data_IF_751000192911
#
_entry.id   IF_751000192911
#
_cell.length_a   1.000
_cell.length_b   1.000
_cell.length_c   1.000
_cell.angle_alpha   90.00
_cell.angle_beta   90.00
_cell.angle_gamma   90.00
#
_symmetry.space_group_name_H-M   'P 1'
#
loop_
_entity.id
_entity.type
_entity.pdbx_description
1 polymer ?
#
# COMPACT_ATOMS: atom_id res chain seq x y z
N UNK A 1 22.81 2.18 -8.11
CA UNK A 1 24.08 2.79 -8.17
C UNK A 1 24.01 4.16 -8.83
N UNK A 2 24.64 5.15 -7.93
CA UNK A 2 24.79 6.30 -9.31
C UNK A 2 25.62 5.82 -10.35
N UNK A 3 25.17 6.10 -11.69
CA UNK A 3 25.73 6.12 -12.64
C UNK A 3 26.46 7.51 -13.42
N UNK A 4 26.56 8.36 -14.05
CA UNK A 4 26.96 9.08 -14.85
C UNK A 4 27.22 8.71 -16.65
N UNK A 5 25.90 9.26 -17.14
CA UNK A 5 25.86 8.92 -18.55
C UNK A 5 26.15 10.20 -19.57
N UNK A 6 25.87 11.33 -18.59
CA UNK A 6 26.05 12.50 -19.60
C UNK A 6 26.21 13.68 -18.64
N UNK A 7 27.37 14.57 -18.86
CA UNK A 7 27.44 15.85 -18.42
C UNK A 7 26.62 16.70 -18.64
N UNK A 8 26.50 17.57 -17.88
CA UNK A 8 24.62 18.71 -17.27
C UNK A 8 25.41 19.50 -16.92
N UNK A 9 25.43 20.99 -17.07
CA UNK A 9 25.57 22.00 -16.44
C UNK A 9 24.16 22.81 -16.00
N UNK A 10 24.21 22.25 -14.85
CA UNK A 10 22.76 22.61 -13.84
C UNK A 10 22.92 23.88 -13.46
N UNK A 11 22.09 24.74 -13.76
CA UNK A 11 22.19 26.47 -13.04
C UNK A 11 21.71 25.83 -11.21
N UNK A 12 22.41 26.93 -10.55
CA UNK A 12 22.60 26.32 -8.98
C UNK A 12 21.35 26.54 -8.40
N UNK A 13 20.28 27.05 -8.97
CA UNK A 13 18.66 26.65 -8.13
C UNK A 13 18.25 25.36 -8.79
N UNK A 14 18.40 24.71 -10.24
CA UNK A 14 18.45 23.53 -10.23
C UNK A 14 19.39 22.46 -9.37
N UNK A 15 20.52 22.59 -9.44
CA UNK A 15 21.72 21.77 -8.36
C UNK A 15 20.89 22.06 -7.34
N UNK A 16 20.46 23.22 -6.53
CA UNK A 16 20.24 22.65 -4.96
C UNK A 16 18.96 22.39 -5.26
N UNK A 17 17.79 22.35 -5.20
CA UNK A 17 16.44 21.22 -5.89
C UNK A 17 17.12 19.95 -6.53
N UNK A 18 17.97 19.33 -6.86
CA UNK A 18 18.19 17.94 -6.66
C UNK A 18 19.26 17.65 -5.62
N UNK A 19 19.97 18.07 -4.89
CA UNK A 19 19.97 18.26 -3.71
C UNK A 19 19.23 17.75 -2.59
N UNK A 20 18.13 18.41 -2.74
CA UNK A 20 16.78 18.37 -1.48
C UNK A 20 15.98 16.94 -2.49
N UNK A 21 15.70 17.02 -3.55
CA UNK A 21 15.13 15.47 -4.18
C UNK A 21 16.47 14.54 -2.97
N UNK A 22 17.45 14.15 -3.78
CA UNK A 22 18.43 13.58 -3.27
C UNK A 22 18.12 13.50 -1.73
N UNK A 23 17.90 14.16 -0.90
CA UNK A 23 17.67 13.92 0.46
C UNK A 23 16.62 13.23 0.89
N UNK A 24 15.59 14.28 0.63
CA UNK A 24 13.94 13.33 0.53
C UNK A 24 14.14 11.71 0.36
N UNK A 25 14.95 11.71 -0.95
CA UNK A 25 14.37 9.92 -1.39
C UNK A 25 15.73 9.03 -0.64
N UNK A 26 16.88 9.63 0.08
CA UNK A 26 17.13 9.15 0.88
C UNK A 26 16.63 8.75 2.80
N UNK A 27 16.13 10.10 2.97
CA UNK A 27 15.09 9.68 3.91
C UNK A 27 13.94 8.05 3.95
N UNK A 28 13.44 8.58 3.09
CA UNK A 28 12.69 6.92 1.92
C UNK A 28 13.39 5.91 2.36
N UNK A 29 14.26 5.69 1.29
CA UNK A 29 15.51 4.88 1.16
C UNK A 29 15.78 4.10 2.41
N UNK A 30 16.32 4.83 3.92
CA UNK A 30 16.69 4.82 5.10
C UNK A 30 15.46 3.85 5.64
N UNK A 31 14.36 3.57 5.37
CA UNK A 31 13.15 3.38 5.94
C UNK A 31 12.62 1.90 4.86
N UNK A 32 13.43 1.64 4.05
CA UNK A 32 13.26 0.58 3.19
C UNK A 32 12.14 1.00 2.22
N UNK A 33 11.89 2.16 1.55
CA UNK A 33 10.72 2.40 0.92
C UNK A 33 11.49 3.19 -0.43
N UNK A 34 11.01 2.68 -1.51
CA UNK A 34 11.09 3.37 -2.87
C UNK A 34 10.15 4.33 -3.30
N UNK A 35 10.45 5.75 -3.74
CA UNK A 35 9.31 6.65 -4.51
C UNK A 35 9.26 6.33 -5.46
N UNK A 36 7.92 6.72 -5.89
CA UNK A 36 7.91 7.07 -7.61
C UNK A 36 8.10 8.75 -7.39
N UNK A 37 8.35 9.25 -9.15
CA UNK A 37 8.15 10.83 -8.88
C UNK A 37 7.17 11.39 -8.91
N UNK A 38 6.03 11.10 -8.86
CA UNK A 38 4.70 11.40 -8.07
C UNK A 38 4.77 11.50 -6.74
N UNK A 39 5.30 11.03 -6.11
CA UNK A 39 5.45 11.18 -4.63
C UNK A 39 6.30 11.83 -4.01
N UNK A 40 7.57 11.94 -4.94
CA UNK A 40 8.53 13.00 -4.68
C UNK A 40 8.15 14.26 -4.60
N UNK A 41 7.06 14.92 -5.99
CA UNK A 41 6.32 16.29 -6.29
C UNK A 41 5.83 16.43 -4.96
N UNK A 42 4.88 15.58 -4.25
CA UNK A 42 3.76 15.64 -2.90
C UNK A 42 5.21 15.81 -1.56
N UNK A 43 6.25 15.37 -1.84
CA UNK A 43 6.96 15.44 -0.43
C UNK A 43 7.52 16.66 -0.34
N UNK A 44 7.76 17.73 -2.01
CA UNK A 44 8.32 18.41 -2.18
C UNK A 44 7.12 19.99 -1.83
N UNK A 45 5.91 19.42 -2.53
CA UNK A 45 4.81 20.56 -2.09
C UNK A 45 4.93 20.31 -0.77
N UNK A 46 4.27 19.57 0.05
CA UNK A 46 4.19 19.83 1.74
C UNK A 46 5.32 20.03 2.19
N UNK A 47 6.78 20.42 1.83
CA UNK A 47 7.95 21.28 2.29
C UNK A 47 7.67 22.49 2.03
N UNK A 48 6.49 22.73 1.19
CA UNK A 48 7.12 24.56 0.52
C UNK A 48 8.27 24.37 -0.28
N UNK A 49 8.54 23.45 -0.65
CA UNK A 49 9.65 23.61 -1.81
C UNK A 49 9.16 24.08 -3.36
N UNK A 50 8.42 23.46 -3.99
CA UNK A 50 7.33 23.87 -5.21
C UNK A 50 6.17 24.18 -5.17
N UNK A 51 5.42 24.83 -6.20
CA UNK A 51 3.83 25.02 -5.86
C UNK A 51 3.83 23.81 -6.41
N UNK A 52 2.26 23.69 -6.21
CA UNK A 52 1.28 22.41 -6.35
C UNK A 52 0.39 22.99 -7.66
N UNK A 53 1.33 22.97 -9.09
CA UNK A 53 1.26 23.53 -9.92
C UNK A 53 1.63 21.89 -11.29
N UNK A 54 0.66 21.92 -12.11
CA UNK A 54 1.17 20.85 -13.48
C UNK A 54 2.30 21.10 -14.00
N UNK A 55 3.07 22.71 -14.18
CA UNK A 55 3.94 23.24 -14.74
C UNK A 55 5.41 22.80 -13.64
N UNK A 56 4.86 22.42 -12.55
CA UNK A 56 5.79 22.39 -11.77
C UNK A 56 6.58 20.64 -11.55
N UNK A 57 5.05 19.90 -11.42
CA UNK A 57 5.65 18.74 -11.88
C UNK A 57 5.80 18.29 -13.18
N UNK A 58 5.30 18.59 -14.53
CA UNK A 58 6.54 18.29 -15.59
C UNK A 58 7.89 18.45 -15.68
N UNK A 59 8.34 19.95 -15.00
CA UNK A 59 9.49 20.19 -14.58
C UNK A 59 10.74 19.83 -13.56
N UNK A 60 10.03 19.34 -12.99
CA UNK A 60 10.64 18.22 -11.93
C UNK A 60 10.96 17.35 -12.62
N UNK A 61 9.92 16.34 -13.27
CA UNK A 61 10.25 15.26 -13.95
C UNK A 61 11.38 15.26 -14.85
N UNK A 62 11.64 16.60 -15.74
CA UNK A 62 12.59 16.75 -16.57
C UNK A 62 14.04 16.93 -15.56
N UNK A 63 13.78 17.67 -14.36
CA UNK A 63 15.48 17.81 -13.30
C UNK A 63 15.73 16.53 -12.97
N UNK A 64 15.01 15.53 -12.60
CA UNK A 64 14.89 14.36 -12.20
C UNK A 64 16.01 13.65 -13.24
N UNK A 65 15.40 13.67 -14.62
CA UNK A 65 15.83 12.73 -15.16
C UNK A 65 17.28 13.25 -15.90
N UNK A 66 17.39 14.45 -16.10
CA UNK A 66 18.72 14.99 -16.21
C UNK A 66 20.09 14.75 -14.69
N UNK A 67 19.15 14.70 -13.50
CA UNK A 67 20.30 14.59 -12.49
C UNK A 67 20.83 12.90 -12.58
N UNK A 68 19.38 12.58 -13.20
CA UNK A 68 19.97 10.87 -13.21
C UNK A 68 20.93 10.85 -14.35
N UNK A 69 20.72 11.16 -15.46
CA UNK A 69 22.00 11.34 -16.73
C UNK A 69 23.43 11.88 -15.79
N UNK A 70 23.71 12.87 -15.33
CA UNK A 70 24.36 13.54 -14.68
C UNK A 70 25.23 12.96 -13.05
N UNK A 71 24.64 11.75 -13.09
CA UNK A 71 24.67 10.90 -11.48
C UNK A 71 24.99 10.99 -10.16
N UNK A 72 23.43 12.48 -10.37
CA UNK A 72 23.66 13.28 -8.82
C UNK A 72 22.75 12.23 -8.42
N UNK A 73 21.63 11.33 -9.02
CA UNK A 73 20.83 10.88 -8.06
C UNK A 73 20.72 9.32 -8.86
N UNK A 74 20.62 8.62 -7.69
CA UNK A 74 21.08 6.91 -7.99
C UNK A 74 19.90 6.44 -8.90
N UNK A 75 19.93 5.64 -10.07
CA UNK A 75 19.17 5.01 -11.12
C UNK A 75 18.19 4.07 -9.77
N UNK A 76 18.42 3.60 -9.00
CA UNK A 76 17.44 2.96 -7.95
C UNK A 76 16.63 3.82 -7.48
N UNK A 77 17.16 4.90 -7.34
CA UNK A 77 16.24 6.44 -6.18
C UNK A 77 14.77 6.20 -6.44
N UNK A 78 14.34 6.81 -7.94
CA UNK A 78 13.05 6.39 -7.91
C UNK A 78 12.14 4.89 -8.88
N UNK A 79 11.28 4.73 -8.89
CA UNK A 79 10.74 3.41 -9.55
C UNK A 79 10.00 4.25 -9.95
N UNK A 80 9.98 3.37 -11.18
CA UNK A 80 8.80 3.27 -12.48
C UNK A 80 8.08 1.87 -12.16
N UNK A 81 6.68 2.22 -11.62
CA UNK A 81 5.71 0.69 -11.89
C UNK A 81 5.11 0.27 -12.93
N UNK A 82 5.40 1.08 -13.80
CA UNK A 82 4.20 0.70 -15.08
C UNK A 82 4.93 -0.07 -16.04
N UNK A 83 6.08 -0.35 -15.69
CA UNK A 83 7.45 -0.98 -16.89
C UNK A 83 8.01 -1.80 -16.31
N UNK A 84 7.45 -3.06 -15.96
CA UNK A 84 8.31 -3.78 -15.06
C UNK A 84 8.50 -5.33 -16.46
N UNK A 85 9.77 -5.42 -16.70
CA UNK A 85 9.78 -6.82 -17.41
C UNK A 85 8.88 -7.81 -16.93
N UNK A 86 8.78 -9.30 -17.71
CA UNK A 86 8.14 -10.44 -17.10
C UNK A 86 9.12 -10.78 -16.93
N UNK A 87 9.88 -11.72 -15.85
CA UNK A 87 10.90 -12.18 -15.68
C UNK A 87 10.53 -13.80 -15.70
N UNK A 88 10.89 -15.15 -16.09
CA UNK A 88 10.85 -16.10 -15.81
C UNK A 88 11.79 -16.58 -14.93
N UNK A 89 11.14 -17.37 -13.97
CA UNK A 89 12.16 -17.87 -12.41
C UNK A 89 13.35 -18.85 -12.95
N UNK A 90 14.57 -18.59 -12.88
CA UNK A 90 15.47 -19.15 -13.03
C UNK A 90 16.34 -19.76 -11.63
N UNK A 91 17.05 -20.71 -11.97
CA UNK A 91 17.20 -20.97 -10.63
C UNK A 91 18.63 -22.11 -11.02
N UNK A 92 20.34 -21.54 -10.31
CA UNK A 92 20.99 -22.07 -9.87
C UNK A 92 21.31 -23.54 -9.71
N UNK A 93 20.28 -23.79 -8.85
CA UNK A 93 20.31 -25.42 -8.51
C UNK A 93 18.90 -25.66 -7.32
N UNK A 94 18.76 -26.47 -7.29
CA UNK A 94 17.93 -26.93 -5.86
C UNK A 94 17.98 -26.29 -4.31
N UNK A 95 18.84 -25.76 -4.08
CA UNK A 95 19.05 -24.74 -3.04
C UNK A 95 18.52 -23.52 -2.94
N UNK A 96 18.84 -23.07 -3.99
CA UNK A 96 18.28 -21.29 -4.75
C UNK A 96 17.10 -21.67 -4.98
N UNK A 97 16.25 -22.47 -5.32
CA UNK A 97 14.97 -23.22 -6.02
C UNK A 97 14.23 -23.12 -4.02
N UNK A 98 15.04 -24.06 -3.59
CA UNK A 98 14.10 -23.78 -2.25
C UNK A 98 13.87 -22.81 -1.39
N UNK A 99 15.17 -21.85 -0.81
CA UNK A 99 15.64 -20.88 -0.42
C UNK A 99 14.28 -19.84 -1.26
N UNK A 100 14.19 -19.58 -2.25
CA UNK A 100 12.87 -19.55 -3.13
C UNK A 100 11.38 -19.01 -2.60
N UNK A 101 11.23 -20.74 -2.62
CA UNK A 101 10.27 -21.48 -1.59
C UNK A 101 9.89 -21.21 -0.14
N UNK A 102 11.01 -21.13 0.52
CA UNK A 102 11.22 -20.79 1.84
C UNK A 102 10.44 -19.08 2.20
N UNK A 103 11.06 -18.22 1.09
CA UNK A 103 11.07 -16.91 0.93
C UNK A 103 9.63 -16.47 1.01
N UNK A 104 8.56 -17.54 0.31
CA UNK A 104 7.18 -17.12 0.02
C UNK A 104 6.23 -18.29 0.52
N UNK A 105 6.87 -19.10 1.34
CA UNK A 105 6.11 -20.37 2.44
C UNK A 105 5.29 -19.52 3.33
N UNK A 106 4.32 -19.40 3.75
CA UNK A 106 3.60 -18.72 4.28
C UNK A 106 2.34 -20.18 4.70
N UNK A 107 2.27 -19.98 5.95
CA UNK A 107 0.61 -20.45 6.14
C UNK A 107 -0.37 -19.84 6.52
N UNK A 108 -1.82 -19.74 6.39
CA UNK A 108 -3.12 -18.94 6.59
C UNK A 108 -3.21 -18.66 7.73
N UNK A 109 -2.48 -17.49 8.36
CA UNK A 109 -2.01 -16.62 9.46
C UNK A 109 -3.63 -16.24 10.11
N UNK A 110 -4.24 -16.03 9.45
CA UNK A 110 -5.71 -15.75 10.05
C UNK A 110 -6.65 -16.66 9.99
N UNK A 111 -5.99 -18.01 10.00
CA UNK A 111 -7.20 -19.58 9.85
C UNK A 111 -7.93 -19.55 11.11
N UNK A 112 -7.41 -19.23 12.09
CA UNK A 112 -7.78 -19.20 13.45
C UNK A 112 -8.48 -18.31 14.31
N UNK A 113 -8.56 -17.41 13.43
CA UNK A 113 -8.71 -15.47 13.88
C UNK A 113 -10.02 -15.83 13.55
N UNK A 114 -10.57 -14.65 14.94
CA UNK A 114 -12.31 -14.45 14.65
C UNK A 114 -12.60 -13.82 13.91
N UNK A 115 -11.52 -12.54 13.06
CA UNK A 115 -11.67 -11.74 12.17
C UNK A 115 -11.24 -12.28 10.72
N UNK A 116 -12.09 -12.10 9.74
CA UNK A 116 -11.17 -11.66 8.32
C UNK A 116 -11.67 -10.67 7.82
N UNK A 117 -9.94 -10.15 7.72
CA UNK A 117 -9.17 -8.70 7.61
C UNK A 117 -8.96 -8.82 6.26
N UNK A 118 -9.23 -7.37 5.42
CA UNK A 118 -8.89 -6.93 3.87
C UNK A 118 -8.86 -5.55 3.96
N UNK A 119 -7.60 -5.28 4.06
CA UNK A 119 -6.85 -3.70 3.64
C UNK A 119 -7.09 -2.98 2.14
N UNK A 120 -7.65 -2.18 1.63
CA UNK A 120 -8.12 -1.29 0.85
C UNK A 120 -7.91 -0.15 0.76
N UNK A 121 -6.99 0.24 -0.62
CA UNK A 121 -7.08 1.46 -0.69
C UNK A 121 -7.30 2.08 -1.66
N UNK A 122 -7.98 3.43 -2.26
CA UNK A 122 -7.97 4.10 -2.68
C UNK A 122 -7.17 4.71 -4.40
N UNK A 123 -6.28 5.08 -3.95
CA UNK A 123 -4.56 4.94 -4.77
C UNK A 123 -3.95 4.16 -4.99
N UNK A 124 -3.20 3.79 -6.15
CA UNK A 124 -2.26 2.87 -6.14
C UNK A 124 -0.88 3.54 -5.81
N UNK A 125 -1.03 4.82 -5.95
CA UNK A 125 0.47 5.42 -5.39
C UNK A 125 0.58 4.74 -4.30
N UNK A 126 -0.15 4.80 -3.28
CA UNK A 126 0.40 4.21 -1.73
C UNK A 126 0.30 2.63 -1.61
N UNK A 127 0.44 1.76 -2.60
CA UNK A 127 0.50 0.56 -3.25
C UNK A 127 1.41 -0.34 -2.30
N UNK A 128 2.92 0.53 -2.99
CA UNK A 128 4.09 0.22 -2.62
C UNK A 128 4.40 0.69 -1.14
N UNK A 129 3.50 1.22 -0.49
CA UNK A 129 4.13 2.10 1.09
C UNK A 129 3.26 0.77 1.73
N UNK A 130 2.13 0.59 1.29
CA UNK A 130 1.01 -0.35 2.16
C UNK A 130 1.61 -2.19 2.06
N UNK A 131 1.72 -2.46 1.25
CA UNK A 131 2.43 -3.79 0.22
C UNK A 131 2.99 -4.44 1.88
N UNK A 132 4.47 -4.06 1.81
CA UNK A 132 5.12 -4.42 3.05
C UNK A 132 4.66 -4.83 4.19
N UNK A 133 3.44 -3.49 4.82
CA UNK A 133 2.77 -4.18 5.91
C UNK A 133 1.69 -5.27 6.31
N UNK A 134 1.32 -5.13 4.53
CA UNK A 134 -0.01 -6.55 4.42
C UNK A 134 0.43 -7.43 4.05
N UNK A 135 1.42 -7.85 4.08
CA UNK A 135 2.29 -9.29 3.54
C UNK A 135 2.81 -9.34 5.11
N UNK A 136 3.50 -8.50 6.14
CA UNK A 136 3.74 -8.45 7.24
C UNK A 136 2.38 -9.25 8.68
N UNK A 137 1.44 -8.76 8.03
CA UNK A 137 -0.10 -9.48 8.83
C UNK A 137 -0.72 -10.76 7.87
N UNK A 138 -0.13 -10.67 6.80
CA UNK A 138 -0.80 -11.42 5.88
C UNK A 138 -2.04 -11.30 5.55
N UNK A 139 -2.40 -9.91 5.74
CA UNK A 139 -3.82 -9.54 5.18
C UNK A 139 -3.94 -9.31 3.68
N UNK A 140 -5.15 -9.40 2.98
CA UNK A 140 -5.55 -9.12 1.53
C UNK A 140 -5.53 -8.17 1.48
N UNK A 141 -4.49 -6.99 0.47
CA UNK A 141 -4.56 -5.94 0.10
C UNK A 141 -5.28 -5.96 -1.39
N UNK A 142 -6.23 -4.60 -1.39
CA UNK A 142 -6.60 -4.20 -2.41
C UNK A 142 -6.75 -2.91 -3.11
N UNK A 143 -6.34 -2.50 -4.36
CA UNK A 143 -6.51 -1.10 -5.07
C UNK A 143 -7.58 -0.62 -5.73
N UNK A 144 -8.50 -0.09 -5.12
CA UNK A 144 -9.59 0.38 -6.20
C UNK A 144 -9.49 1.32 -7.01
N UNK A 145 -8.78 2.37 -7.27
CA UNK A 145 -8.32 3.33 -8.18
C UNK A 145 -9.41 4.01 -8.76
N UNK A 146 -10.51 4.58 -7.42
CA UNK A 146 -11.61 4.96 -7.42
C UNK A 146 -12.98 3.92 -7.23
N UNK A 147 -13.60 4.03 -7.89
CA UNK A 147 -14.69 3.29 -8.36
C UNK A 147 -14.66 1.76 -8.60
N UNK A 148 -14.47 0.93 -7.59
CA UNK A 148 -14.50 -0.62 -8.39
C UNK A 148 -15.51 -1.17 -9.22
N UNK A 149 -15.64 -1.84 -10.36
CA UNK A 149 -16.14 -2.76 -11.22
C UNK A 149 -16.55 -3.33 -10.41
N UNK A 150 -18.25 -3.90 -11.22
CA UNK A 150 -18.75 -4.88 -10.48
C UNK A 150 -18.11 -6.31 -10.73
N UNK A 151 -17.38 -7.01 -11.34
CA UNK A 151 -16.29 -7.95 -11.25
C UNK A 151 -15.61 -7.89 -10.31
N UNK A 152 -14.48 -7.10 -9.57
CA UNK A 152 -14.09 -6.54 -8.48
C UNK A 152 -14.46 -6.91 -7.27
N UNK A 153 -15.98 -6.27 -7.27
CA UNK A 153 -16.72 -6.18 -5.87
C UNK A 153 -17.42 -7.57 -6.03
N UNK A 154 -18.12 -8.05 -6.60
CA UNK A 154 -18.43 -9.68 -6.44
C UNK A 154 -17.12 -10.39 -6.29
N UNK A 155 -16.46 -10.83 -6.63
CA UNK A 155 -15.03 -11.02 -6.80
C UNK A 155 -14.82 -10.81 -5.14
N UNK A 156 -14.37 -9.91 -4.79
CA UNK A 156 -14.09 -9.44 -3.05
C UNK A 156 -15.32 -9.86 -2.27
N UNK A 157 -16.32 -9.84 -2.66
CA UNK A 157 -17.81 -10.52 -1.92
C UNK A 157 -17.54 -11.85 -1.82
N UNK A 158 -17.45 -12.95 -2.67
CA UNK A 158 -17.13 -14.13 -2.82
C UNK A 158 -15.70 -14.44 -1.96
N UNK A 159 -14.72 -13.68 -2.22
CA UNK A 159 -13.32 -13.67 -1.10
C UNK A 159 -13.65 -13.68 0.58
N UNK A 160 -15.10 -12.45 0.86
CA UNK A 160 -15.11 -12.70 2.18
C UNK A 160 -16.14 -13.56 2.75
N UNK A 161 -17.10 -13.90 1.75
CA UNK A 161 -18.26 -15.14 2.04
C UNK A 161 -17.09 -16.32 2.77
N UNK A 162 -16.38 -16.61 1.50
CA UNK A 162 -15.66 -17.92 1.54
C UNK A 162 -14.79 -18.00 2.91
N UNK A 163 -13.57 -17.00 3.13
CA UNK A 163 -12.94 -16.66 4.53
C UNK A 163 -13.72 -16.27 5.88
N UNK A 164 -15.10 -16.05 5.50
CA UNK A 164 -16.31 -16.00 6.98
C UNK A 164 -17.03 -17.48 7.36
N UNK A 165 -16.83 -18.17 6.60
CA UNK A 165 -17.30 -19.57 6.17
C UNK A 165 -16.71 -20.23 7.55
N UNK A 166 -17.15 -20.63 8.86
CA UNK A 166 -16.89 -20.99 9.86
C UNK A 166 -17.15 -19.74 11.30
N UNK A 167 -17.77 -19.15 10.80
CA UNK A 167 -18.38 -17.56 11.84
C UNK A 167 -17.37 -16.46 12.41
N UNK A 168 -16.12 -16.38 11.01
CA UNK A 168 -15.33 -15.37 11.36
C UNK A 168 -16.35 -13.78 11.31
N UNK A 169 -15.97 -12.63 11.66
CA UNK A 169 -16.26 -11.31 11.31
C UNK A 169 -15.56 -10.86 10.16
N UNK A 170 -16.11 -10.58 9.00
CA UNK A 170 -15.69 -9.76 7.82
C UNK A 170 -15.49 -8.37 8.20
N UNK A 171 -13.95 -7.70 8.01
CA UNK A 171 -13.65 -6.46 8.57
C UNK A 171 -12.88 -6.15 7.32
N UNK A 172 -13.61 -4.76 6.86
CA UNK A 172 -12.84 -3.94 5.65
C UNK A 172 -11.82 -2.69 6.41
N UNK A 173 -10.68 -2.51 6.42
CA UNK A 173 -10.03 -1.42 6.66
C UNK A 173 -9.55 -0.85 4.97
N UNK A 174 -10.37 0.36 5.01
CA UNK A 174 -10.01 1.38 4.10
C UNK A 174 -9.24 2.86 4.06
N UNK A 175 -8.60 2.85 3.13
CA UNK A 175 -7.76 4.06 2.86
C UNK A 175 -7.94 4.92 1.84
N UNK A 176 -8.68 6.36 1.96
CA UNK A 176 -9.38 6.88 0.57
C UNK A 176 -8.60 8.21 1.17
N UNK A 177 -9.39 9.43 0.13
CA UNK A 177 -9.09 10.77 0.12
C UNK A 177 -10.00 11.24 1.45
N UNK A 178 -10.50 12.28 2.11
CA UNK A 178 -11.07 13.05 2.40
C UNK A 178 -12.05 14.21 1.76
N UNK A 179 -12.51 13.70 0.39
CA UNK A 179 -13.19 14.28 -0.41
C UNK A 179 -14.33 13.52 -0.62
N UNK A 180 -15.59 14.43 -1.71
CA UNK A 180 -17.02 13.80 -1.62
C UNK A 180 -16.99 12.50 -2.55
N UNK A 181 -15.92 12.21 -2.91
CA UNK A 181 -15.84 10.82 -3.83
C UNK A 181 -15.58 9.61 -2.83
N UNK A 182 -14.54 10.11 -1.95
CA UNK A 182 -13.60 9.66 -0.53
C UNK A 182 -14.66 9.00 -0.14
N UNK A 183 -15.39 9.39 0.50
CA UNK A 183 -16.47 9.61 1.71
C UNK A 183 -17.58 8.39 0.89
N UNK A 184 -18.12 9.06 0.16
CA UNK A 184 -19.21 8.06 -0.58
C UNK A 184 -18.50 6.86 -0.80
N UNK A 185 -17.32 6.10 -1.25
CA UNK A 185 -16.96 5.12 -1.32
C UNK A 185 -17.18 3.83 -0.35
N UNK A 186 -17.23 4.86 1.01
CA UNK A 186 -17.07 3.77 2.15
C UNK A 186 -18.83 3.09 2.16
N UNK A 187 -19.39 3.83 2.01
CA UNK A 187 -20.70 3.67 1.55
C UNK A 187 -21.16 2.76 0.41
N UNK A 188 -20.55 3.07 -0.73
CA UNK A 188 -20.49 2.21 -1.76
C UNK A 188 -20.20 0.81 -1.63
N UNK A 189 -18.88 0.42 -1.23
CA UNK A 189 -18.35 -0.85 -0.97
C UNK A 189 -19.32 -1.64 0.03
N UNK A 190 -19.49 -1.08 1.09
CA UNK A 190 -20.34 -1.73 2.03
C UNK A 190 -21.73 -2.12 1.72
N UNK A 191 -22.46 -1.27 0.72
CA UNK A 191 -23.81 -1.55 0.43
C UNK A 191 -23.65 -2.74 -0.41
N UNK A 192 -22.15 -2.68 -1.62
CA UNK A 192 -22.07 -3.34 -2.75
C UNK A 192 -21.96 -4.93 -2.25
N UNK A 193 -20.63 -4.84 -1.19
CA UNK A 193 -20.04 -6.33 -0.62
C UNK A 193 -21.80 -6.85 0.27
N UNK A 194 -22.37 -6.07 1.17
CA UNK A 194 -23.95 -6.57 1.23
C UNK A 194 -24.87 -6.86 0.50
N UNK A 195 -24.95 -6.38 -0.79
CA UNK A 195 -25.31 -6.95 -2.14
C UNK A 195 -24.87 -7.71 -2.56
N UNK A 196 -24.08 -8.43 -2.63
CA UNK A 196 -23.47 -9.51 -2.74
C UNK A 196 -23.54 -10.76 -1.95
N UNK A 197 -24.02 -10.60 -0.84
CA UNK A 197 -24.20 -11.26 0.62
C UNK A 197 -22.99 -11.61 1.47
N UNK A 198 -21.97 -10.62 1.39
CA UNK A 198 -21.19 -10.24 2.56
C UNK A 198 -22.18 -9.78 4.00
N UNK A 199 -23.14 -10.63 4.67
CA UNK A 199 -23.82 -10.34 5.78
C UNK A 199 -24.44 -11.44 5.76
N UNK A 200 -24.62 -12.27 6.58
CA UNK A 200 -25.29 -13.61 7.42
C UNK A 200 -26.23 -13.27 8.09
N UNK A 201 -27.80 -13.48 7.92
CA UNK A 201 -28.41 -14.01 9.14
C UNK A 201 -29.32 -15.01 8.65
N UNK A 202 -28.16 -15.56 8.44
CA UNK A 202 -29.43 -17.49 8.33
C UNK A 202 -29.67 -18.02 9.67
N UNK A 203 -29.48 -17.91 10.89
CA UNK A 203 -30.06 -18.25 11.77
C UNK A 203 -28.81 -19.14 12.61
N UNK A 204 -27.32 -19.50 11.84
CA UNK A 204 -26.44 -20.24 12.76
C UNK A 204 -24.98 -19.70 12.68
N UNK A 205 -24.80 -18.91 11.41
CA UNK A 205 -24.19 -17.64 11.72
C UNK A 205 -24.51 -16.37 11.28
N UNK A 206 -24.62 -15.20 12.27
CA UNK A 206 -24.96 -14.08 11.97
C UNK A 206 -23.73 -13.23 12.10
N UNK A 207 -23.26 -12.18 11.00
CA UNK A 207 -22.25 -11.25 10.83
C UNK A 207 -22.74 -10.29 9.65
N UNK A 208 -22.39 -9.38 9.92
CA UNK A 208 -22.21 -7.98 9.05
C UNK A 208 -21.08 -7.48 8.62
N UNK A 209 -20.66 -7.05 7.46
CA UNK A 209 -19.14 -6.28 7.10
C UNK A 209 -19.67 -5.11 7.85
N UNK A 210 -18.02 -4.95 8.28
CA UNK A 210 -17.66 -3.98 9.26
C UNK A 210 -16.47 -3.09 8.56
N UNK A 211 -16.92 -2.23 7.70
CA UNK A 211 -16.20 -1.06 6.66
C UNK A 211 -15.62 0.23 7.60
N UNK A 212 -14.51 0.04 8.16
CA UNK A 212 -14.03 1.06 8.65
C UNK A 212 -12.85 2.08 7.81
N UNK A 213 -13.29 3.30 7.34
CA UNK A 213 -12.27 4.21 7.50
C UNK A 213 -11.27 4.62 8.13
N UNK A 214 -9.45 3.76 7.74
CA UNK A 214 -8.81 4.33 8.80
C UNK A 214 -8.37 5.56 8.54
N UNK A 215 -7.95 5.90 7.12
CA UNK A 215 -6.72 7.11 7.06
C UNK A 215 -8.22 7.70 5.60
N UNK A 216 -8.01 8.98 5.18
CA UNK A 216 -8.12 9.95 5.90
C UNK A 216 -9.18 10.66 6.60
N UNK A 217 -8.94 10.50 8.15
CA UNK A 217 -10.27 11.60 8.81
C UNK A 217 -10.00 12.65 9.07
N UNK A 218 -10.84 13.42 9.24
CA UNK A 218 -11.20 14.84 9.76
C UNK A 218 -10.37 14.97 11.27
N UNK A 219 -10.08 14.26 11.80
CA UNK A 219 -9.67 14.40 13.20
C UNK A 219 -7.93 14.50 12.96
N UNK A 220 -7.71 13.58 12.09
CA UNK A 220 -6.30 13.47 11.40
C UNK A 220 -5.94 14.80 10.82
N UNK A 221 -6.85 14.75 9.58
CA UNK A 221 -6.58 16.61 9.06
C UNK A 221 -6.23 17.24 10.51
N UNK A 222 -6.47 17.47 11.64
CA UNK A 222 -6.68 18.48 12.15
C UNK A 222 -5.11 18.03 12.79
N UNK A 223 -4.80 16.75 12.95
CA UNK A 223 -3.39 16.41 14.13
C UNK A 223 -2.79 16.64 12.98
N UNK A 224 -2.62 16.19 11.70
CA UNK A 224 -1.32 16.03 11.09
C UNK A 224 -1.19 17.30 10.18
N UNK A 225 -2.11 18.11 9.89
CA UNK A 225 -2.30 19.56 9.11
C UNK A 225 -1.79 19.14 8.09
N UNK A 226 -2.10 18.28 6.72
CA UNK A 226 -1.96 17.87 5.20
C UNK A 226 -3.01 19.39 4.53
N UNK A 227 -1.79 19.40 3.30
CA UNK A 227 -2.09 20.53 2.58
C UNK A 227 -3.78 20.60 2.02
N UNK A 228 -4.31 21.19 2.67
CA UNK A 228 -6.00 21.41 1.71
C UNK A 228 -5.70 21.42 0.50
N UNK A 229 -6.86 21.13 -0.40
CA UNK A 229 -7.24 21.60 -1.86
C UNK A 229 -8.92 21.70 -1.88
N UNK A 230 -8.60 22.97 -2.75
CA UNK A 230 -10.57 23.36 -2.93
C UNK A 230 -11.02 22.06 -3.28
N UNK A 231 -12.33 21.12 -2.60
CA UNK A 231 -13.41 20.54 -2.65
C UNK A 231 -13.68 20.83 -4.18
N UNK A 232 -14.20 19.35 -4.80
CA UNK A 232 -14.51 19.09 -6.12
C UNK A 232 -15.95 19.48 -6.30
N UNK A 233 -16.29 21.34 -6.32
CA UNK A 233 -17.69 21.25 -6.19
C UNK A 233 -18.77 20.75 -7.61
N UNK A 234 -18.10 20.64 -8.67
CA UNK A 234 -18.19 19.52 -9.69
C UNK A 234 -18.95 18.36 -9.02
N UNK A 235 -18.68 17.83 -8.03
CA UNK A 235 -19.03 16.45 -7.78
C UNK A 235 -20.64 16.65 -7.36
N UNK A 236 -21.85 15.71 -7.45
CA UNK A 236 -22.76 15.67 -7.41
C UNK A 236 -22.87 15.67 -5.67
N UNK A 237 -21.90 15.64 -4.88
CA UNK A 237 -21.88 14.98 -3.89
C UNK A 237 -21.21 15.75 -2.66
N UNK A 238 -21.03 16.77 -3.47
CA UNK A 238 -19.91 18.08 -2.71
C UNK A 238 -20.90 18.79 -2.12
N UNK A 239 -22.25 19.16 -2.06
CA UNK A 239 -23.21 19.72 -1.36
C UNK A 239 -23.33 18.87 0.28
N UNK A 240 -23.43 17.64 0.19
CA UNK A 240 -23.66 17.01 1.56
C UNK A 240 -22.80 17.02 1.99
N UNK A 241 -21.20 16.77 1.19
CA UNK A 241 -19.56 16.95 1.98
C UNK A 241 -19.57 18.35 2.24
N UNK A 242 -19.71 19.30 1.54
CA UNK A 242 -19.64 20.72 2.46
C UNK A 242 -20.37 20.87 3.28
N UNK A 243 -21.72 20.28 3.43
CA UNK A 243 -22.36 20.52 4.74
C UNK A 243 -21.76 19.98 6.11
N UNK A 244 -21.16 19.00 5.86
CA UNK A 244 -20.29 18.21 7.13
C UNK A 244 -18.66 18.75 7.29
N UNK A 245 -18.34 18.92 6.24
CA UNK A 245 -17.14 18.65 6.03
C UNK A 245 -15.89 20.37 6.10
N UNK A 246 -17.27 21.16 5.21
CA UNK A 246 -16.38 22.17 4.71
C UNK A 246 -15.78 22.24 3.17
N UNK A 247 -15.41 23.10 2.67
CA UNK A 247 -15.39 23.55 1.34
C UNK A 247 -13.87 23.21 0.79
N UNK A 248 -12.85 22.44 1.97
CA UNK A 248 -11.34 22.07 1.67
C UNK A 248 -11.79 20.33 1.62
N UNK A 249 -11.22 19.72 0.42
CA UNK A 249 -10.65 18.21 0.52
C UNK A 249 -8.96 18.23 0.69
N UNK A 250 -8.63 16.76 1.41
CA UNK A 250 -7.46 15.95 1.44
C UNK A 250 -6.85 15.08 0.83
N UNK A 251 -5.83 14.99 0.79
CA UNK A 251 -5.46 13.49 -0.44
C UNK A 251 -4.44 12.73 1.19
N UNK A 252 -5.24 11.85 0.98
CA UNK A 252 -4.70 10.68 1.83
C UNK A 252 -2.77 10.44 1.70
N UNK A 253 -2.03 10.55 0.71
CA UNK A 253 -0.56 10.38 0.30
C UNK A 253 0.19 11.97 0.42
N UNK A 254 -0.46 12.75 1.49
CA UNK A 254 -0.26 13.77 1.82
C UNK A 254 0.00 13.54 3.25
N UNK A 255 -0.26 12.38 4.12
CA UNK A 255 0.43 12.17 5.09
C UNK A 255 1.73 11.02 4.90
N UNK A 256 2.66 11.96 5.78
CA UNK A 256 3.91 10.98 6.46
C UNK A 256 3.97 9.12 6.11
N UNK A 257 4.60 8.49 5.50
CA UNK A 257 4.25 7.23 5.18
C UNK A 257 4.46 6.41 7.03
N UNK A 258 5.23 6.82 7.86
CA UNK A 258 5.64 6.70 9.24
C UNK A 258 4.42 6.53 10.01
N UNK A 259 3.34 7.59 9.17
CA UNK A 259 1.64 7.81 9.59
C UNK A 259 0.66 6.67 9.27
N UNK A 260 0.70 6.87 7.81
CA UNK A 260 0.09 5.74 7.26
C UNK A 260 0.53 4.43 8.10
N UNK A 261 1.50 3.98 7.99
CA UNK A 261 2.08 2.84 8.39
C UNK A 261 1.56 2.24 9.93
N UNK A 262 1.70 3.68 10.84
CA UNK A 262 1.47 3.96 12.34
C UNK A 262 -0.47 3.00 11.91
N UNK A 263 -0.84 4.04 11.64
CA UNK A 263 -2.51 3.59 11.74
C UNK A 263 -3.26 2.05 11.40
N UNK A 264 -2.20 2.01 10.24
CA UNK A 264 -2.71 0.03 9.82
C UNK A 264 -1.92 -0.50 10.38
N UNK A 265 -0.94 -0.42 11.53
CA UNK A 265 -0.24 -1.32 12.66
C UNK A 265 -1.69 -1.42 13.68
N UNK A 266 -1.86 -0.35 14.48
CA UNK A 266 -2.95 0.05 15.17
C UNK A 266 -4.28 -0.85 14.73
N UNK A 267 -4.79 -0.56 14.37
CA UNK A 267 -6.16 -0.98 13.18
C UNK A 267 -6.18 -2.54 12.45
N UNK A 268 -5.06 -3.11 12.34
CA UNK A 268 -4.57 -4.44 12.34
C UNK A 268 -4.70 -5.10 13.70
N UNK A 269 -3.46 -4.66 14.69
CA UNK A 269 -3.40 -5.41 15.88
C UNK A 269 -4.64 -4.83 16.51
N UNK A 270 -5.63 -4.32 16.84
CA UNK A 270 -6.85 -4.43 16.83
C UNK A 270 -7.74 -5.60 16.68
N UNK A 271 -7.18 -6.17 15.45
CA UNK A 271 -7.95 -7.11 15.10
C UNK A 271 -7.31 -8.96 14.73
N UNK A 272 -6.70 -8.85 15.39
CA UNK A 272 -5.25 -10.10 15.00
C UNK A 272 -5.16 -10.19 16.61
N UNK A 273 -5.34 -11.86 16.99
CA UNK A 273 -4.37 -12.42 18.65
C UNK A 273 -3.17 -12.73 17.84
N UNK A 274 -2.24 -11.88 18.25
CA UNK A 274 -1.01 -12.02 18.76
C UNK A 274 -0.16 -13.16 18.69
N UNK A 275 -0.95 -13.84 19.87
CA UNK A 275 -0.59 -15.10 20.28
C UNK A 275 -0.43 -16.27 18.90
N UNK A 276 -1.81 -16.48 18.64
CA UNK A 276 -2.19 -16.92 17.76
C UNK A 276 -1.00 -17.07 16.43
N UNK A 277 -1.18 -15.64 16.07
CA UNK A 277 -0.15 -15.43 14.67
C UNK A 277 1.00 -15.61 15.36
N UNK A 278 1.80 -15.57 16.18
CA UNK A 278 3.10 -15.75 16.69
C UNK A 278 3.43 -17.36 16.48
N UNK A 279 2.43 -17.98 16.79
CA UNK A 279 2.28 -19.42 17.05
C UNK A 279 2.32 -20.00 15.18
N UNK A 280 1.41 -19.48 14.56
CA UNK A 280 1.61 -20.02 13.59
C UNK A 280 2.70 -19.11 12.39
N UNK A 281 3.05 -18.38 13.00
CA UNK A 281 4.43 -17.97 12.36
C UNK A 281 5.88 -18.65 12.80
N UNK A 282 6.15 -19.50 14.01
CA UNK A 282 6.73 -20.45 14.51
C UNK A 282 6.03 -21.70 13.93
N UNK A 283 5.46 -22.33 13.15
CA UNK A 283 5.43 -23.25 12.83
C UNK A 283 5.49 -23.17 11.16
N UNK A 284 5.51 -21.75 10.68
CA UNK A 284 6.29 -21.44 9.06
C UNK A 284 7.78 -21.72 9.11
N UNK A 285 8.52 -20.99 10.53
CA UNK A 285 10.08 -21.26 10.56
C UNK A 285 10.27 -22.58 10.68
N UNK A 286 9.52 -23.57 11.89
CA UNK A 286 9.83 -25.00 11.55
C UNK A 286 9.74 -25.47 10.63
N UNK A 287 8.71 -25.48 8.95
CA UNK A 287 8.66 -25.67 8.48
C UNK A 287 9.65 -25.59 7.05
N UNK A 288 10.43 -24.19 7.51
CA UNK A 288 11.28 -23.80 6.01
C UNK A 288 12.83 -24.83 6.77
N UNK A 289 12.89 -24.61 7.97
CA UNK A 289 14.12 -25.22 8.46
C UNK A 289 14.12 -26.83 8.34
N UNK A 290 13.09 -27.31 8.15
CA UNK A 290 12.87 -28.63 7.40
C UNK A 290 12.95 -29.14 5.72
N UNK A 291 12.71 -28.10 5.34
CA UNK A 291 12.61 -28.31 3.82
C UNK A 291 14.02 -27.95 3.49
N UNK A 292 14.64 -26.87 4.36
CA UNK A 292 16.26 -26.66 4.00
C UNK A 292 17.30 -27.65 3.91
N UNK A 293 16.50 -28.47 5.28
CA UNK A 293 17.74 -29.66 5.95
C UNK A 293 17.49 -31.05 5.17
N UNK A 294 16.08 -31.05 4.61
CA UNK A 294 15.30 -32.02 3.51
C UNK A 294 16.86 -32.02 2.16
N UNK A 295 16.51 -30.51 1.79
CA UNK A 295 17.28 -30.15 0.16
C UNK A 295 18.73 -30.21 0.87
N UNK A 296 19.43 -29.98 1.80
CA UNK A 296 20.94 -30.54 1.89
C UNK A 296 20.96 -31.84 1.67
N UNK A 297 20.49 -32.62 2.51
CA UNK A 297 20.19 -34.02 2.55
C UNK A 297 20.24 -34.69 0.80
N UNK A 298 19.54 -34.12 0.04
CA UNK A 298 18.93 -34.50 -1.04
C UNK A 298 20.21 -34.20 -2.29
N UNK A 299 20.59 -32.85 -1.96
CA UNK A 299 21.91 -32.51 -2.37
C UNK A 299 23.17 -33.21 -2.38
N UNK A 300 23.44 -33.57 -1.08
CA UNK A 300 25.06 -33.98 -0.71
C UNK A 300 24.60 -35.42 -1.99
N UNK A 301 23.04 -36.27 -1.49
CA UNK A 301 22.62 -37.94 -2.10
C UNK A 301 23.25 -37.74 -3.94
N UNK A 302 22.88 -36.47 -4.24
CA UNK A 302 23.26 -36.34 -5.95
C UNK A 302 24.49 -36.12 -6.26
N UNK A 303 25.19 -35.88 -5.19
CA UNK A 303 26.67 -35.46 -5.58
C UNK A 303 27.32 -36.75 -5.12
N UNK A 304 27.07 -38.06 -4.90
CA UNK A 304 27.60 -39.20 -4.53
C UNK A 304 27.06 -40.24 -5.73
#
# INVERSE_FOLDING_TARGET
>A
MKKAFKEINFKPASHALLVQCSSIIAEFQAQGLLMTLRQLYYQLVSRDIIPNIPRSYKNLGSLVSDGRLAGILDWSAIEDRGRQPILCSEFTGLEQLVDAACHSYRLPRWADQENYVELWVEKDALSGVLRPLASRYHVTMMVNKGYSSQSAMHESANRFIENCEGGKKPILLYLGDLDPSGEDMVRDIEARLKLFGVNSDDGVVNYDIDVRKIALTPEQVEQYNPPPNPAKMTDTRAAAYVAEHGSSSWEVDALPPNVLNQLIIEAVEELVDLDMYEAVKAKEELGKDELRKATKKLVKKLKE
#
